data_IF_434197347432
#
_entry.id   IF_434197347432
#
_cell.length_a   1.000
_cell.length_b   1.000
_cell.length_c   1.000
_cell.angle_alpha   90.00
_cell.angle_beta   90.00
_cell.angle_gamma   90.00
#
_symmetry.space_group_name_H-M   'P 1'
#
loop_
_entity.id
_entity.type
_entity.pdbx_description
1 polymer ?
#
# COMPACT_ATOMS: atom_id res chain seq x y z
N UNK A 1 12.49 1.43 -13.50
CA UNK A 1 12.87 2.87 -13.90
C UNK A 1 12.36 3.51 -12.61
N UNK A 2 13.32 3.33 -11.43
CA UNK A 2 12.72 4.04 -10.38
C UNK A 2 13.64 5.35 -9.72
N UNK A 3 14.04 6.40 -10.59
CA UNK A 3 14.73 7.19 -10.19
C UNK A 3 14.14 8.61 -9.28
N UNK A 4 13.49 8.35 -8.22
CA UNK A 4 12.27 8.83 -7.98
C UNK A 4 12.21 9.62 -6.50
N UNK A 5 12.82 9.47 -5.32
CA UNK A 5 13.07 9.42 -4.54
C UNK A 5 13.48 10.98 -4.16
N UNK A 6 13.32 12.34 -4.51
CA UNK A 6 14.18 13.19 -3.99
C UNK A 6 14.09 14.31 -5.67
N UNK A 7 13.69 13.82 -6.27
CA UNK A 7 13.65 15.30 -7.32
C UNK A 7 12.31 16.25 -7.14
N UNK A 8 12.48 17.46 -7.05
CA UNK A 8 12.30 19.04 -7.34
C UNK A 8 11.20 18.65 -8.64
N UNK A 9 11.44 17.50 -9.42
CA UNK A 9 10.32 17.22 -10.76
C UNK A 9 9.52 16.45 -10.10
N UNK A 10 9.75 15.90 -9.51
CA UNK A 10 8.61 14.62 -9.11
C UNK A 10 7.36 15.87 -7.94
N UNK A 11 7.85 16.58 -7.25
CA UNK A 11 6.78 17.58 -6.86
C UNK A 11 5.86 18.65 -7.56
N UNK A 12 6.73 18.78 -8.72
CA UNK A 12 5.63 19.65 -10.16
C UNK A 12 4.82 18.88 -10.77
N UNK A 13 5.62 17.36 -10.58
CA UNK A 13 4.52 16.47 -11.63
C UNK A 13 3.26 15.98 -10.98
N UNK A 14 3.55 15.66 -9.60
CA UNK A 14 2.03 15.13 -8.64
C UNK A 14 1.16 16.90 -8.32
N UNK A 15 2.14 17.72 -8.45
CA UNK A 15 1.22 18.79 -8.54
C UNK A 15 0.08 19.48 -9.84
N UNK A 16 0.49 19.07 -10.49
CA UNK A 16 0.06 19.66 -11.99
C UNK A 16 -0.25 18.45 -12.30
N UNK A 17 -0.31 16.96 -12.80
CA UNK A 17 -1.12 16.03 -12.83
C UNK A 17 -1.84 15.33 -12.21
N UNK A 18 -3.13 15.47 -11.96
CA UNK A 18 -4.06 15.02 -10.74
C UNK A 18 -5.12 14.26 -11.97
N UNK A 19 -4.85 12.86 -11.62
CA UNK A 19 -5.54 11.90 -12.48
C UNK A 19 -7.05 11.92 -11.56
N UNK A 20 -8.05 11.35 -12.46
CA UNK A 20 -9.66 10.98 -11.79
C UNK A 20 -9.41 9.85 -10.94
N UNK A 21 -8.43 8.97 -11.44
CA UNK A 21 -8.21 7.90 -10.63
C UNK A 21 -6.86 7.31 -10.91
N UNK A 22 -6.32 7.00 -9.71
CA UNK A 22 -5.24 6.00 -9.59
C UNK A 22 -5.92 4.57 -9.33
N UNK A 23 -5.20 3.74 -9.66
CA UNK A 23 -5.53 1.96 -9.93
C UNK A 23 -4.04 1.67 -8.89
N UNK A 24 -3.73 1.19 -7.50
CA UNK A 24 -2.74 0.53 -7.22
C UNK A 24 -2.89 -1.26 -6.85
N UNK A 25 -2.01 -1.53 -8.14
CA UNK A 25 -2.24 -3.03 -8.39
C UNK A 25 -1.38 -3.38 -6.62
N UNK A 26 -1.43 -4.95 -6.48
CA UNK A 26 -0.34 -5.23 -5.56
C UNK A 26 -0.38 -4.51 -4.46
N UNK A 27 -1.37 -3.66 -4.17
CA UNK A 27 -1.54 -2.74 -2.90
C UNK A 27 -0.70 -3.31 -1.25
N UNK A 28 -1.13 -4.77 -1.13
CA UNK A 28 -0.85 -5.11 -0.23
C UNK A 28 0.72 -5.23 0.31
N UNK A 29 1.25 -5.55 -0.51
CA UNK A 29 2.94 -5.85 -0.95
C UNK A 29 3.68 -3.73 -0.70
N UNK A 30 2.72 -3.03 -1.37
CA UNK A 30 3.22 -1.55 -1.18
C UNK A 30 3.49 -1.17 0.10
N UNK A 31 4.99 -0.18 -0.01
CA UNK A 31 5.10 0.19 1.23
C UNK A 31 4.13 1.66 1.42
N UNK A 32 4.25 2.01 2.92
CA UNK A 32 3.21 3.69 2.77
C UNK A 32 3.81 4.51 2.21
N UNK A 33 5.27 4.52 1.61
CA UNK A 33 5.67 5.40 1.24
C UNK A 33 5.23 5.64 -0.92
N UNK A 34 5.15 4.03 -0.83
CA UNK A 34 4.90 3.57 -2.47
C UNK A 34 3.50 4.57 -2.49
N UNK A 35 2.63 4.10 -1.70
CA UNK A 35 1.21 4.21 -1.75
C UNK A 35 0.68 5.68 -1.19
N UNK A 36 1.85 6.72 -0.54
CA UNK A 36 1.09 8.13 -0.43
C UNK A 36 1.71 8.44 -1.55
N UNK A 37 2.57 8.32 -2.53
CA UNK A 37 3.26 8.66 -3.83
C UNK A 37 1.78 8.29 -5.31
N UNK A 38 1.23 7.15 -5.13
CA UNK A 38 -0.03 7.29 -5.86
C UNK A 38 -1.14 8.11 -5.58
N UNK A 39 -1.53 7.86 -4.34
CA UNK A 39 -2.65 8.67 -3.59
C UNK A 39 -2.70 9.86 -3.72
N UNK A 40 -1.31 10.75 -3.89
CA UNK A 40 -1.25 12.18 -3.87
C UNK A 40 -1.28 12.32 -5.40
N UNK A 41 -1.15 11.49 -6.48
CA UNK A 41 -1.36 11.52 -7.92
C UNK A 41 -2.98 11.85 -8.46
N UNK A 42 -4.25 11.12 -7.60
CA UNK A 42 -5.24 10.84 -8.47
C UNK A 42 -5.97 11.64 -7.46
N UNK A 43 -7.07 12.00 -7.60
CA UNK A 43 -8.65 12.48 -7.01
C UNK A 43 -9.40 11.28 -6.03
N UNK A 44 -9.24 9.85 -6.96
CA UNK A 44 -9.89 8.65 -6.32
C UNK A 44 -9.04 7.83 -6.61
N UNK A 45 -8.62 6.90 -5.36
CA UNK A 45 -7.98 5.81 -5.34
C UNK A 45 -8.60 4.51 -5.62
N UNK A 46 -8.05 3.66 -6.08
CA UNK A 46 -8.87 2.15 -6.43
C UNK A 46 -7.33 1.07 -5.63
N UNK A 47 -7.61 0.92 -4.47
CA UNK A 47 -6.05 -0.57 -3.73
C UNK A 47 -7.05 -1.93 -4.63
N UNK A 48 -6.23 -2.24 -4.99
CA UNK A 48 -6.38 -3.88 -5.61
C UNK A 48 -5.01 -4.25 -4.82
N UNK A 49 -5.57 -5.73 -4.51
CA UNK A 49 -4.93 -6.71 -3.49
C UNK A 49 -5.23 -7.67 -3.07
N UNK A 50 -3.96 -8.61 -2.13
CA UNK A 50 -4.67 -9.60 -1.03
C UNK A 50 -3.75 -9.75 -0.23
N UNK A 51 -4.60 -9.37 1.45
CA UNK A 51 -4.01 -8.91 2.11
C UNK A 51 -3.73 -10.28 2.91
N UNK A 52 -3.81 -11.34 2.21
CA UNK A 52 -3.17 -13.06 2.59
C UNK A 52 -2.33 -13.61 1.97
N UNK A 53 -1.68 -12.42 1.30
CA UNK A 53 -0.31 -12.73 0.62
C UNK A 53 0.86 -11.81 1.33
N UNK A 54 2.07 -12.52 1.17
CA UNK A 54 3.62 -11.50 2.02
C UNK A 54 3.13 -10.09 1.90
N UNK A 55 3.24 -9.76 3.65
CA UNK A 55 3.20 -7.83 3.34
C UNK A 55 4.32 -7.78 2.90
N UNK A 56 4.77 -5.78 3.14
CA UNK A 56 5.34 -5.27 2.81
C UNK A 56 6.52 -5.92 3.34
N UNK A 57 7.79 -6.20 2.40
CA UNK A 57 8.92 -6.55 3.17
C UNK A 57 9.86 -5.46 3.53
N UNK A 58 9.96 -5.30 4.97
CA UNK A 58 10.95 -4.30 5.26
C UNK A 58 12.41 -5.05 5.68
N UNK A 59 13.40 -4.08 6.27
CA UNK A 59 14.72 -4.62 6.10
C UNK A 59 14.41 -4.71 8.01
N UNK A 60 15.10 -6.26 8.59
CA UNK A 60 14.80 -6.25 10.11
C UNK A 60 15.51 -5.75 10.64
N UNK A 61 16.68 -4.93 10.24
CA UNK A 61 17.70 -3.89 11.16
C UNK A 61 16.69 -2.84 11.29
N UNK A 62 15.99 -2.43 10.70
CA UNK A 62 15.04 -1.10 10.59
C UNK A 62 13.71 -1.58 11.50
N UNK A 63 13.05 -2.56 11.44
CA UNK A 63 11.59 -2.78 11.96
C UNK A 63 11.86 -2.98 13.48
N UNK A 64 13.56 -3.55 13.43
CA UNK A 64 14.22 -3.26 15.08
C UNK A 64 14.55 -2.08 15.61
N UNK A 65 14.94 -1.47 14.89
CA UNK A 65 15.37 0.06 15.86
C UNK A 65 14.05 0.54 16.07
N UNK A 66 13.00 0.91 15.07
CA UNK A 66 11.81 1.54 15.47
C UNK A 66 11.01 0.88 16.41
N UNK A 67 10.94 -0.62 16.40
CA UNK A 67 10.31 -1.15 17.67
C UNK A 67 10.81 -1.01 19.13
N UNK A 68 12.26 -0.79 19.38
CA UNK A 68 12.87 -0.13 20.40
C UNK A 68 12.11 1.73 20.40
N UNK A 69 12.82 2.17 19.86
CA UNK A 69 12.53 3.94 19.72
C UNK A 69 11.07 3.83 19.76
N UNK A 70 9.75 3.30 19.58
CA UNK A 70 8.53 3.37 19.84
C UNK A 70 8.02 2.55 20.84
N UNK A 71 9.48 1.71 21.54
CA UNK A 71 8.39 0.75 22.13
C UNK A 71 7.49 -0.47 22.24
N UNK A 72 7.42 -0.97 21.05
CA UNK A 72 6.77 -1.67 20.60
C UNK A 72 6.76 -3.08 20.75
N UNK A 73 6.17 -3.55 21.40
CA UNK A 73 6.54 -4.75 22.11
C UNK A 73 6.01 -6.14 20.76
N UNK A 74 5.27 -5.49 19.87
CA UNK A 74 4.23 -6.44 18.82
C UNK A 74 4.92 -5.88 17.33
N UNK A 75 5.62 -6.49 16.52
CA UNK A 75 6.33 -5.91 15.47
C UNK A 75 5.18 -6.10 14.25
N UNK A 76 4.29 -7.21 14.65
CA UNK A 76 3.64 -7.19 13.58
C UNK A 76 2.38 -6.24 13.10
N UNK A 77 2.43 -5.33 14.46
CA UNK A 77 1.71 -4.14 13.91
C UNK A 77 2.71 -3.03 13.30
N UNK A 78 3.96 -2.96 13.40
CA UNK A 78 4.47 -2.21 12.39
C UNK A 78 4.86 -2.84 11.10
N UNK A 79 4.59 -3.92 10.83
CA UNK A 79 4.85 -4.61 9.27
C UNK A 79 3.58 -5.00 8.71
N UNK A 80 2.14 -4.71 9.55
CA UNK A 80 1.10 -5.03 8.72
C UNK A 80 0.87 -4.03 7.50
N UNK A 81 0.29 -4.38 6.87
CA UNK A 81 -0.24 -3.51 5.43
C UNK A 81 -1.25 -2.60 5.46
N UNK A 82 -0.61 -1.63 4.52
CA UNK A 82 -1.72 -0.31 4.78
C UNK A 82 -2.99 -0.69 4.09
N UNK A 83 -2.48 -1.41 2.94
CA UNK A 83 -3.66 -1.93 2.42
C UNK A 83 -4.52 -2.89 2.84
N UNK A 84 -4.26 -3.43 4.23
CA UNK A 84 -5.06 -4.45 5.02
C UNK A 84 -6.07 -3.34 6.09
N UNK A 85 -4.93 -2.42 6.39
CA UNK A 85 -5.27 -1.85 7.70
C UNK A 85 -6.59 -0.84 6.87
N UNK A 86 -6.56 -0.49 5.58
CA UNK A 86 -7.93 0.45 5.18
C UNK A 86 -9.01 -0.54 4.79
N UNK A 87 -8.80 -2.03 4.12
CA UNK A 87 -8.95 -2.92 4.06
C UNK A 87 -10.48 -3.35 5.03
N UNK A 88 -9.39 -3.16 6.25
CA UNK A 88 -10.72 -3.53 7.76
C UNK A 88 -11.35 -2.43 8.64
N UNK A 89 -10.68 -0.84 8.19
CA UNK A 89 -11.50 -0.13 8.50
C UNK A 89 -13.03 -0.09 8.49
N UNK A 90 -13.82 0.65 9.11
CA UNK A 90 -15.12 0.56 8.96
C UNK A 90 -15.75 1.41 7.66
N UNK A 91 -15.19 1.68 7.08
CA UNK A 91 -14.90 2.50 5.57
C UNK A 91 -14.47 1.63 4.17
N UNK A 92 -12.81 1.11 4.93
CA UNK A 92 -13.07 0.08 3.84
C UNK A 92 -14.10 -1.35 3.94
N UNK A 93 -14.63 -1.43 4.75
CA UNK A 93 -15.88 -2.57 4.61
C UNK A 93 -17.24 -2.47 4.06
N UNK A 94 -17.36 -0.59 3.88
CA UNK A 94 -18.84 -0.32 3.40
C UNK A 94 -18.53 -0.30 1.81
N UNK A 95 -17.12 0.26 1.50
CA UNK A 95 -16.96 0.40 0.03
C UNK A 95 -15.70 -0.64 -0.46
N UNK A 96 -15.39 -1.44 0.05
CA UNK A 96 -14.54 -2.84 0.01
C UNK A 96 -15.25 -3.97 -1.26
N UNK A 97 -14.95 -4.63 -1.74
CA UNK A 97 -15.39 -5.66 -2.19
C UNK A 97 -14.40 -7.26 -2.42
N UNK A 98 -14.89 -8.02 -2.19
CA UNK A 98 -13.81 -9.24 -2.72
C UNK A 98 -14.09 -10.32 -4.06
N UNK A 99 -12.92 -10.30 -4.59
CA UNK A 99 -13.43 -10.99 -5.76
C UNK A 99 -13.26 -12.42 -5.42
N UNK A 100 -14.10 -13.74 -5.44
CA UNK A 100 -14.71 -15.01 -5.16
C UNK A 100 -13.93 -16.09 -6.22
N UNK A 101 -14.51 -15.35 -7.25
CA UNK A 101 -13.79 -16.47 -8.60
C UNK A 101 -12.77 -16.26 -9.14
N UNK A 102 -12.02 -16.76 -9.75
CA UNK A 102 -10.57 -16.53 -10.21
C UNK A 102 -10.50 -17.60 -11.61
N UNK A 103 -10.02 -17.55 -12.48
CA UNK A 103 -9.94 -17.68 -14.01
C UNK A 103 -8.25 -18.02 -14.42
N UNK A 104 -7.31 -17.86 -14.05
CA UNK A 104 -5.88 -18.02 -13.80
C UNK A 104 -5.52 -19.32 -14.12
N UNK A 105 -6.08 -20.08 -12.95
CA UNK A 105 -5.69 -21.28 -12.77
C UNK A 105 -6.94 -22.73 -13.60
N UNK A 106 -6.32 -23.65 -13.98
CA UNK A 106 -7.32 -24.61 -14.57
C UNK A 106 -8.20 -24.96 -13.33
N UNK A 107 -9.15 -25.97 -13.25
CA UNK A 107 -10.14 -26.50 -12.33
C UNK A 107 -9.15 -27.92 -12.29
N UNK A 108 -8.44 -27.99 -11.13
CA UNK A 108 -8.24 -29.52 -11.45
C UNK A 108 -9.56 -30.44 -10.64
#
# INVERSE_FOLDING_TARGET
MWDLCGSRTLTIWCSKNRYDWVIVDEAARATPGELAIAIQSGRRVLLVGDHRQLPPLYPEPVVRKISIELNYSDRAVLTRSDFERAFESDYGKQVGATLRTQYRMAHQ
#
